data_IF_857328912637
#
_entry.id   IF_857328912637
#
_cell.length_a   1.000
_cell.length_b   1.000
_cell.length_c   1.000
_cell.angle_alpha   90.00
_cell.angle_beta   90.00
_cell.angle_gamma   90.00
#
_symmetry.space_group_name_H-M   'P 1'
#
loop_
_entity.id
_entity.type
_entity.pdbx_description
1 polymer ?
#
# COMPACT_ATOMS: atom_id res chain seq x y z
N UNK A 1 4.99 0.94 21.79
CA UNK A 1 5.98 1.39 21.20
C UNK A 1 5.68 1.16 19.61
N UNK A 2 5.36 2.20 18.65
CA UNK A 2 5.10 2.44 17.46
C UNK A 2 5.82 2.87 16.02
N UNK A 3 6.41 2.00 15.40
CA UNK A 3 6.96 2.66 14.29
C UNK A 3 6.49 3.52 13.38
N UNK A 4 5.29 3.04 13.13
CA UNK A 4 4.01 3.27 12.22
C UNK A 4 3.08 3.57 11.76
N UNK A 5 2.09 4.38 12.49
CA UNK A 5 1.29 4.25 12.01
C UNK A 5 -0.08 4.88 10.55
N UNK A 6 -0.68 3.46 10.50
CA UNK A 6 -1.14 3.19 9.47
C UNK A 6 -2.73 3.53 8.97
N UNK A 7 -3.41 4.72 8.36
CA UNK A 7 -4.55 5.12 8.29
C UNK A 7 -5.26 3.89 7.72
N UNK A 8 -5.88 3.17 8.21
CA UNK A 8 -6.53 1.72 7.04
C UNK A 8 -8.02 3.03 6.49
N UNK A 9 -8.91 2.13 6.49
CA UNK A 9 -10.28 2.89 5.70
C UNK A 9 -10.88 3.48 6.40
N UNK A 10 -11.40 4.83 6.06
CA UNK A 10 -12.34 5.41 7.23
C UNK A 10 -13.61 4.57 7.29
N UNK A 11 -13.98 4.84 8.55
CA UNK A 11 -15.29 4.22 9.15
C UNK A 11 -16.18 5.61 8.63
N UNK A 12 -17.56 5.88 8.12
CA UNK A 12 -18.33 6.67 8.12
C UNK A 12 -18.53 6.99 9.76
N UNK A 13 -18.32 8.27 10.08
CA UNK A 13 -18.27 9.00 10.90
C UNK A 13 -19.40 9.87 11.42
N UNK A 14 -20.20 9.78 12.44
CA UNK A 14 -21.36 10.57 12.35
C UNK A 14 -21.28 11.56 11.86
N UNK A 15 -20.58 12.59 11.09
CA UNK A 15 -19.46 13.77 10.71
C UNK A 15 -19.92 14.05 9.27
N UNK A 16 -20.06 12.03 8.58
CA UNK A 16 -19.88 12.21 7.05
C UNK A 16 -21.66 12.82 6.57
N UNK A 17 -21.28 13.76 5.90
CA UNK A 17 -23.27 14.75 5.41
C UNK A 17 -23.51 12.80 4.66
N UNK A 18 -24.63 13.23 5.13
CA UNK A 18 -25.63 12.13 4.58
C UNK A 18 -25.92 11.93 2.97
N UNK A 19 -25.79 12.92 2.19
CA UNK A 19 -25.52 13.13 0.38
C UNK A 19 -24.18 12.58 -0.03
N UNK A 20 -23.11 11.52 1.01
CA UNK A 20 -21.92 10.98 0.77
C UNK A 20 -22.08 9.72 0.35
N UNK A 21 -23.11 8.85 1.38
CA UNK A 21 -23.65 7.79 1.52
C UNK A 21 -24.96 7.39 1.32
N UNK A 22 -25.15 6.29 0.64
CA UNK A 22 -26.54 5.82 0.37
C UNK A 22 -26.66 4.73 1.31
N UNK A 23 -28.27 5.33 1.92
CA UNK A 23 -28.75 5.18 3.20
C UNK A 23 -29.06 3.28 2.90
N UNK A 24 -29.60 2.99 1.72
CA UNK A 24 -29.36 1.21 1.61
C UNK A 24 -28.31 0.42 1.47
N UNK A 25 -27.27 1.75 1.14
CA UNK A 25 -25.99 0.52 1.76
C UNK A 25 -25.33 0.28 3.29
N UNK A 26 -26.23 1.48 3.86
CA UNK A 26 -25.81 0.96 5.06
C UNK A 26 -26.09 -0.39 6.12
N UNK A 27 -26.67 -0.93 5.13
CA UNK A 27 -27.25 -2.43 5.74
C UNK A 27 -25.66 -3.61 5.33
N UNK A 28 -25.35 -3.16 4.33
CA UNK A 28 -23.98 -3.79 3.99
C UNK A 28 -22.80 -3.32 4.31
N UNK A 29 -22.33 -4.25 5.21
CA UNK A 29 -21.15 -4.19 6.54
C UNK A 29 -20.22 -3.43 5.16
N UNK A 30 -19.70 -4.00 3.78
CA UNK A 30 -18.89 -3.59 3.39
C UNK A 30 -18.94 -2.28 2.52
N UNK A 31 -19.87 -1.91 2.64
CA UNK A 31 -19.78 -0.87 2.12
C UNK A 31 -19.83 0.80 3.55
N UNK A 32 -20.10 0.12 4.80
CA UNK A 32 -19.96 1.09 5.74
C UNK A 32 -18.18 0.92 6.08
N UNK A 33 -17.44 0.23 5.77
CA UNK A 33 -15.68 0.15 6.00
C UNK A 33 -15.40 0.80 4.76
N UNK A 34 -15.35 0.65 3.34
CA UNK A 34 -14.74 0.99 2.08
C UNK A 34 -15.71 2.53 1.33
N UNK A 35 -16.49 3.72 2.34
CA UNK A 35 -16.51 4.44 1.56
C UNK A 35 -15.88 5.77 1.28
N UNK A 36 -14.73 5.51 0.96
CA UNK A 36 -14.30 6.93 1.02
C UNK A 36 -13.30 6.51 -0.44
N UNK A 37 -13.66 5.71 -1.04
CA UNK A 37 -12.76 5.67 -2.50
C UNK A 37 -11.41 4.86 -2.13
N UNK A 38 -10.34 4.82 -3.11
CA UNK A 38 -9.21 4.45 -3.11
C UNK A 38 -7.64 5.08 -2.34
N UNK A 39 -8.08 6.05 -2.28
CA UNK A 39 -7.01 7.04 -1.55
C UNK A 39 -7.32 7.26 0.14
N UNK A 40 -7.14 6.66 0.92
CA UNK A 40 -7.47 7.29 2.44
C UNK A 40 -6.27 8.09 3.13
N UNK A 41 -6.21 9.21 3.40
CA UNK A 41 -5.29 9.80 4.24
C UNK A 41 -5.79 10.07 5.71
N UNK A 42 -4.22 10.16 6.49
CA UNK A 42 -4.36 9.63 7.28
C UNK A 42 -5.10 11.16 8.38
N UNK A 43 -5.54 11.32 9.85
CA UNK A 43 -6.17 12.87 10.02
C UNK A 43 -5.30 13.18 10.47
N UNK A 44 -4.92 14.38 10.47
CA UNK A 44 -3.88 15.31 10.88
C UNK A 44 -3.67 15.28 12.44
N UNK A 45 -4.35 15.05 13.51
CA UNK A 45 -4.45 14.86 15.13
C UNK A 45 -3.52 13.54 15.20
N UNK A 46 -3.76 12.71 14.56
CA UNK A 46 -3.26 11.69 14.57
C UNK A 46 -1.78 11.54 13.98
N UNK A 47 -1.52 12.01 12.80
CA UNK A 47 -0.44 12.68 11.97
C UNK A 47 0.43 12.97 12.98
N UNK A 48 0.16 13.89 13.56
CA UNK A 48 0.94 15.08 14.52
C UNK A 48 1.13 14.44 16.01
N UNK A 49 0.35 13.47 16.50
CA UNK A 49 0.67 12.53 17.79
C UNK A 49 1.98 11.33 17.26
N UNK A 50 1.84 11.02 16.21
CA UNK A 50 2.54 9.56 16.02
C UNK A 50 3.68 10.57 15.50
N UNK A 51 3.76 11.80 14.92
CA UNK A 51 5.42 12.50 14.80
C UNK A 51 6.21 13.29 16.28
N UNK A 52 5.51 13.42 17.41
CA UNK A 52 5.63 14.11 18.69
C UNK A 52 5.93 12.74 19.31
N UNK A 53 5.95 11.29 18.99
CA UNK A 53 6.48 10.06 19.39
C UNK A 53 7.75 9.32 18.40
N UNK A 54 7.63 10.19 17.59
CA UNK A 54 8.89 9.98 16.61
C UNK A 54 8.50 8.32 15.76
N UNK A 55 6.71 7.90 15.60
CA UNK A 55 6.54 7.64 14.88
C UNK A 55 6.28 7.61 13.07
N UNK A 56 6.05 7.27 12.16
CA UNK A 56 5.89 7.88 11.21
C UNK A 56 4.08 7.60 10.80
N UNK A 57 3.51 8.46 9.82
CA UNK A 57 2.29 8.37 9.62
C UNK A 57 1.69 8.26 8.29
N UNK A 58 1.36 6.90 7.45
CA UNK A 58 0.99 6.53 6.08
C UNK A 58 -0.64 6.58 5.99
N UNK A 59 -0.55 6.91 4.63
CA UNK A 59 -2.03 6.90 3.76
C UNK A 59 -2.48 5.21 3.68
N UNK A 60 -3.58 4.96 3.09
CA UNK A 60 -3.85 3.62 1.97
C UNK A 60 -4.24 4.09 0.59
N UNK A 61 -3.48 3.65 0.19
CA UNK A 61 -4.10 3.52 -1.51
C UNK A 61 -4.77 1.93 -1.61
N UNK A 62 -6.03 1.69 -1.79
CA UNK A 62 -7.20 0.44 -1.94
C UNK A 62 -7.16 0.15 -3.05
N UNK A 63 -7.17 -0.87 -3.40
CA UNK A 63 -7.50 -1.59 -4.75
C UNK A 63 -8.28 -2.63 -4.31
N UNK A 64 -9.89 -2.99 -3.87
CA UNK A 64 -10.55 -4.05 -3.63
C UNK A 64 -10.47 -5.39 -4.65
N UNK A 65 -10.02 -6.69 -4.55
CA UNK A 65 -10.31 -7.61 -4.87
C UNK A 65 -12.12 -7.82 -5.86
N UNK A 66 -13.41 -7.38 -5.09
CA UNK A 66 -14.67 -7.43 -5.59
C UNK A 66 -14.40 -5.85 -5.98
N UNK A 67 -13.94 -5.99 -7.37
CA UNK A 67 -14.59 -4.96 -8.19
C UNK A 67 -15.27 -4.22 -8.57
N UNK A 68 -15.86 -3.20 -7.85
CA UNK A 68 -16.88 -2.34 -8.21
C UNK A 68 -17.29 -1.53 -9.34
N UNK A 69 -16.55 -1.37 -10.57
CA UNK A 69 -16.46 -1.23 -11.26
C UNK A 69 -15.82 -0.01 -11.64
N UNK A 70 -15.58 0.83 -10.95
CA UNK A 70 -15.02 1.99 -11.30
C UNK A 70 -13.82 3.07 -11.01
N UNK A 71 -12.61 1.74 -10.03
CA UNK A 71 -11.57 2.11 -10.28
C UNK A 71 -10.21 1.29 -9.61
N UNK A 72 -9.71 1.49 -10.70
CA UNK A 72 -8.51 0.16 -10.42
C UNK A 72 -7.49 0.85 -10.33
N UNK A 73 -6.14 0.00 -10.27
CA UNK A 73 -4.63 0.50 -10.43
C UNK A 73 -4.13 0.82 -11.64
N UNK A 74 -4.85 0.69 -12.71
CA UNK A 74 -4.71 1.82 -14.14
C UNK A 74 -4.85 3.15 -13.69
N UNK A 75 -5.83 3.80 -13.27
CA UNK A 75 -6.15 5.32 -12.70
C UNK A 75 -4.55 6.13 -12.29
N UNK A 76 -3.65 4.82 -11.19
CA UNK A 76 -2.72 5.53 -10.81
C UNK A 76 -1.51 5.36 -11.80
N UNK A 77 -1.41 4.36 -13.56
CA UNK A 77 -0.47 4.31 -14.28
C UNK A 77 -1.07 5.81 -15.47
N UNK A 78 -2.11 6.57 -15.62
CA UNK A 78 -2.50 7.29 -16.60
C UNK A 78 -1.81 8.48 -16.54
N UNK A 79 -1.63 8.97 -17.85
CA UNK A 79 -1.45 10.24 -18.62
C UNK A 79 0.30 9.90 -18.24
N UNK A 80 0.94 8.89 -18.61
CA UNK A 80 2.60 8.56 -18.96
C UNK A 80 3.05 9.41 -19.75
N UNK A 81 3.73 10.13 -19.38
CA UNK A 81 4.74 11.28 -19.37
C UNK A 81 6.21 10.54 -20.69
N UNK A 82 6.32 11.47 -21.88
CA UNK A 82 7.21 10.85 -22.78
C UNK A 82 8.46 10.22 -21.79
N UNK A 83 9.27 11.17 -21.06
CA UNK A 83 10.31 10.40 -20.21
C UNK A 83 9.95 9.69 -19.28
N UNK A 84 8.55 8.90 -19.05
CA UNK A 84 8.45 7.60 -18.42
C UNK A 84 8.00 7.99 -17.41
N UNK A 85 7.57 9.42 -16.63
CA UNK A 85 7.39 9.46 -15.47
C UNK A 85 5.69 9.60 -15.36
N UNK A 86 4.83 9.60 -13.79
CA UNK A 86 3.39 8.82 -13.68
C UNK A 86 2.88 10.31 -13.28
N UNK A 87 2.16 11.29 -13.78
CA UNK A 87 2.19 12.32 -13.48
C UNK A 87 0.88 12.09 -11.68
N UNK A 88 0.35 10.94 -11.70
CA UNK A 88 0.00 10.98 -10.39
C UNK A 88 0.74 10.22 -9.54
N UNK A 89 2.06 9.95 -9.64
CA UNK A 89 3.12 9.62 -8.42
C UNK A 89 3.69 10.96 -7.77
N UNK A 90 3.37 12.09 -8.49
CA UNK A 90 4.05 13.25 -8.25
C UNK A 90 2.71 13.58 -7.47
N UNK A 91 1.47 13.43 -7.94
CA UNK A 91 0.72 14.22 -7.38
C UNK A 91 0.47 13.42 -5.58
N UNK A 92 0.90 12.59 -5.70
CA UNK A 92 0.63 11.46 -4.05
C UNK A 92 1.81 12.08 -3.19
N UNK A 93 2.91 12.41 -4.13
CA UNK A 93 4.52 12.91 -3.22
C UNK A 93 3.55 14.29 -2.71
N UNK A 94 2.81 15.05 -4.07
CA UNK A 94 2.48 16.15 -3.51
C UNK A 94 1.86 16.55 -1.75
N UNK A 95 0.33 15.58 -2.28
CA UNK A 95 -0.27 14.89 -1.37
C UNK A 95 0.45 14.88 0.02
N UNK A 96 1.20 14.01 -0.10
CA UNK A 96 2.01 13.74 1.01
C UNK A 96 2.59 15.36 2.38
N UNK A 97 3.21 15.73 1.16
CA UNK A 97 4.38 16.94 1.41
C UNK A 97 3.21 18.02 1.82
N UNK A 98 2.10 18.13 1.53
CA UNK A 98 0.91 19.33 1.36
C UNK A 98 0.64 18.89 2.94
N UNK A 99 -0.10 17.52 2.95
CA UNK A 99 -0.84 17.41 4.66
C UNK A 99 0.03 16.81 5.71
N UNK A 100 1.65 16.68 5.11
CA UNK A 100 2.81 16.54 6.23
C UNK A 100 2.74 14.79 6.76
N UNK A 101 1.97 14.13 6.14
CA UNK A 101 2.24 12.69 6.50
C UNK A 101 3.37 11.92 5.63
N UNK A 102 3.96 10.68 5.64
CA UNK A 102 5.04 10.47 5.33
C UNK A 102 4.78 9.26 4.13
N UNK A 103 4.25 9.15 4.18
CA UNK A 103 4.06 7.80 2.66
C UNK A 103 2.93 6.69 2.58
N UNK A 104 2.61 5.93 2.08
CA UNK A 104 1.80 5.21 1.53
C UNK A 104 1.76 3.77 2.08
N UNK A 105 0.43 2.90 2.55
CA UNK A 105 0.43 1.89 2.17
C UNK A 105 -0.65 1.42 1.08
N UNK A 106 -0.17 0.38 0.22
CA UNK A 106 -0.55 0.21 -0.93
C UNK A 106 -1.28 -1.07 -0.98
N UNK A 107 -2.20 -1.23 -0.98
CA UNK A 107 -3.39 -2.46 -0.83
C UNK A 107 -3.55 -2.89 -1.77
N UNK A 108 -3.10 -3.62 -3.16
CA UNK A 108 -3.52 -4.10 -4.27
C UNK A 108 -4.19 -5.31 -4.19
N UNK A 109 -5.50 -5.39 -3.22
CA UNK A 109 -6.36 -6.69 -3.83
C UNK A 109 -7.03 -7.16 -5.10
N UNK A 110 -6.71 -6.37 -6.01
CA UNK A 110 -7.04 -7.24 -7.34
C UNK A 110 -6.21 -7.23 -8.00
N UNK A 111 -6.54 -8.12 -9.08
CA UNK A 111 -5.64 -8.64 -10.25
C UNK A 111 -4.52 -7.53 -10.72
N UNK A 112 -3.50 -7.48 -11.41
CA UNK A 112 -2.78 -6.74 -12.44
C UNK A 112 -2.61 -7.33 -13.34
N UNK A 113 -2.44 -6.86 -14.49
CA UNK A 113 -2.35 -7.46 -15.40
C UNK A 113 -0.78 -8.02 -15.85
N UNK A 114 -0.12 -8.69 -16.17
CA UNK A 114 1.41 -8.81 -15.87
C UNK A 114 1.96 -7.74 -16.89
N UNK A 115 0.95 -7.55 -17.65
CA UNK A 115 1.83 -6.65 -18.64
C UNK A 115 2.15 -4.91 -17.90
N UNK A 116 1.53 -4.71 -16.89
CA UNK A 116 1.46 -3.44 -16.21
C UNK A 116 2.36 -3.45 -15.03
N UNK A 117 2.89 -4.91 -14.90
CA UNK A 117 3.49 -4.70 -13.42
C UNK A 117 4.65 -4.14 -13.27
N UNK A 118 5.39 -4.20 -14.71
CA UNK A 118 6.92 -3.32 -14.96
C UNK A 118 6.66 -1.80 -14.50
N UNK A 119 4.79 -1.25 -15.08
CA UNK A 119 4.76 -0.02 -14.85
C UNK A 119 4.52 0.48 -13.27
N UNK A 120 3.91 -0.12 -12.77
CA UNK A 120 3.50 -0.58 -11.43
C UNK A 120 4.33 -0.46 -10.60
N UNK A 121 5.58 -0.62 -10.51
CA UNK A 121 6.97 -1.35 -9.73
C UNK A 121 7.47 0.39 -10.33
N UNK A 122 7.70 1.06 -11.60
CA UNK A 122 8.36 2.30 -11.96
C UNK A 122 7.74 3.50 -11.38
N UNK A 123 6.14 3.34 -11.38
CA UNK A 123 5.22 3.93 -10.45
C UNK A 123 5.49 4.23 -8.85
N UNK A 124 5.53 3.14 -8.15
CA UNK A 124 6.34 2.91 -6.81
C UNK A 124 7.20 3.50 -6.49
N UNK A 125 8.80 3.22 -7.48
CA UNK A 125 9.93 3.86 -7.57
C UNK A 125 10.12 5.34 -7.65
N UNK A 126 9.24 6.00 -8.51
CA UNK A 126 9.09 7.22 -8.59
C UNK A 126 9.08 8.02 -7.57
N UNK A 127 7.94 7.54 -6.23
CA UNK A 127 7.49 8.01 -5.34
C UNK A 127 8.55 7.72 -3.95
N UNK A 128 9.07 6.65 -4.21
CA UNK A 128 10.11 6.79 -2.88
C UNK A 128 11.87 7.11 -3.03
N UNK A 129 11.52 7.53 -4.70
CA UNK A 129 12.53 8.36 -4.93
C UNK A 129 12.64 9.65 -4.84
N UNK A 130 11.29 10.51 -4.40
CA UNK A 130 11.16 11.71 -3.96
C UNK A 130 10.98 11.99 -2.30
N UNK A 131 11.81 10.18 -1.85
CA UNK A 131 11.60 10.58 -0.14
C UNK A 131 10.11 9.99 0.65
N UNK A 132 8.92 9.43 -0.54
CA UNK A 132 8.10 9.51 0.31
C UNK A 132 7.80 8.13 0.32
N UNK A 133 7.40 7.14 1.73
CA UNK A 133 7.77 5.96 1.84
C UNK A 133 6.76 5.19 1.82
N UNK A 134 6.57 4.17 0.98
CA UNK A 134 6.08 3.09 0.53
C UNK A 134 5.99 1.94 1.18
N UNK A 135 4.91 1.41 1.47
CA UNK A 135 4.97 -0.49 2.46
C UNK A 135 3.52 -0.63 1.23
N UNK A 136 4.06 -1.66 0.65
CA UNK A 136 3.47 -3.12 0.09
C UNK A 136 2.88 -4.04 0.93
N UNK A 137 1.33 -4.23 0.56
CA UNK A 137 0.80 -5.63 1.08
C UNK A 137 1.22 -7.04 -0.22
N UNK A 138 0.94 -8.26 1.12
CA UNK A 138 1.25 -9.23 0.26
C UNK A 138 0.01 -10.16 -0.41
N UNK A 139 -0.65 -9.24 -1.50
CA UNK A 139 -1.45 -9.72 -1.83
C UNK A 139 -0.96 -10.00 -3.55
N UNK A 140 -1.07 -9.08 -4.56
CA UNK A 140 -0.33 -9.06 -6.04
C UNK A 140 0.47 -9.95 -6.17
N UNK A 141 1.07 -10.69 -6.98
CA UNK A 141 2.21 -11.34 -7.05
C UNK A 141 3.32 -10.78 -8.30
N UNK A 142 4.13 -10.98 -7.59
CA UNK A 142 5.42 -11.34 -9.28
C UNK A 142 5.53 -12.15 -9.72
N UNK A 143 5.89 -12.47 -11.28
CA UNK A 143 5.88 -11.58 -12.22
C UNK A 143 3.92 -11.16 -12.75
N UNK A 144 3.55 -12.06 -12.21
CA UNK A 144 1.94 -12.06 -12.94
C UNK A 144 0.82 -11.23 -12.88
N UNK A 145 1.10 -10.63 -11.48
CA UNK A 145 0.02 -9.91 -10.96
C UNK A 145 -0.85 -9.92 -10.28
N UNK A 146 -1.58 -11.50 -10.53
CA UNK A 146 -2.25 -12.38 -9.54
C UNK A 146 -2.37 -12.16 -8.28
N UNK A 147 -3.60 -12.02 -7.32
CA UNK A 147 -4.02 -12.19 -6.26
C UNK A 147 -3.11 -13.24 -5.91
N UNK A 148 -2.56 -13.65 -4.73
CA UNK A 148 -2.31 -14.50 -4.16
C UNK A 148 -1.64 -14.89 -2.55
N UNK A 149 -2.04 -14.20 -1.49
CA UNK A 149 -1.49 -14.27 -0.60
C UNK A 149 -0.35 -14.82 -0.08
N UNK A 150 0.89 -14.81 0.08
CA UNK A 150 2.04 -16.04 0.23
C UNK A 150 2.61 -15.92 2.02
N UNK A 151 1.73 -15.07 2.67
CA UNK A 151 1.87 -15.26 4.30
C UNK A 151 3.49 -15.01 4.82
N UNK A 152 4.39 -14.92 3.74
CA UNK A 152 5.85 -14.66 3.88
C UNK A 152 6.72 -14.12 2.83
N UNK A 153 7.17 -13.83 3.27
CA UNK A 153 8.55 -12.84 2.17
C UNK A 153 9.35 -13.85 1.13
N UNK A 154 8.60 -13.73 0.16
CA UNK A 154 9.49 -14.72 -0.70
C UNK A 154 9.67 -14.20 -1.85
N UNK A 155 10.37 -15.31 -3.48
CA UNK A 155 10.22 -14.92 -4.52
C UNK A 155 9.16 -14.13 -5.52
N UNK A 156 7.67 -14.36 -4.90
CA UNK A 156 6.61 -14.39 -5.98
C UNK A 156 6.17 -12.60 -5.18
N UNK A 157 7.04 -12.42 -4.19
CA UNK A 157 6.15 -10.57 -3.44
C UNK A 157 7.80 -9.82 -3.82
N UNK A 158 8.87 -10.13 -3.32
CA UNK A 158 9.87 -9.51 -3.38
C UNK A 158 10.67 -8.58 -3.89
N UNK A 159 9.99 -8.41 -5.02
CA UNK A 159 10.32 -7.83 -6.31
C UNK A 159 9.24 -6.44 -6.34
N UNK A 160 8.15 -6.78 -5.67
CA UNK A 160 7.01 -5.53 -5.23
C UNK A 160 8.15 -4.55 -3.95
N UNK A 161 9.36 -5.23 -3.41
CA UNK A 161 10.21 -4.25 -2.92
C UNK A 161 11.70 -4.83 -3.19
N UNK A 162 12.30 -5.10 -3.33
CA UNK A 162 13.22 -5.47 -4.57
C UNK A 162 13.64 -5.38 -6.18
N UNK A 163 14.05 -5.26 -6.63
CA UNK A 163 14.05 -5.86 -8.29
C UNK A 163 14.89 -6.10 -8.14
N UNK A 164 15.65 -7.32 -8.83
CA UNK A 164 16.73 -7.76 -9.21
C UNK A 164 17.77 -6.46 -10.49
N UNK A 165 16.81 -6.34 -11.49
CA UNK A 165 16.57 -5.14 -12.22
C UNK A 165 17.16 -3.70 -11.84
N UNK A 166 15.75 -3.56 -11.63
CA UNK A 166 15.68 -2.12 -10.88
C UNK A 166 16.20 -1.16 -9.64
N UNK A 167 16.32 -2.18 -8.52
CA UNK A 167 16.59 -1.85 -7.58
C UNK A 167 15.25 -1.40 -6.38
N UNK A 168 15.24 -0.66 -5.54
CA UNK A 168 14.37 -0.72 -4.74
C UNK A 168 13.29 -0.34 -5.45
N UNK A 169 12.40 -0.75 -4.89
CA UNK A 169 10.70 -0.56 -5.43
C UNK A 169 9.95 -0.04 -4.67
N UNK A 170 9.68 -0.74 -3.41
CA UNK A 170 9.48 -0.02 -2.12
C UNK A 170 10.29 -0.31 -1.08
N UNK A 171 9.65 0.51 0.48
CA UNK A 171 10.38 0.46 1.59
C UNK A 171 10.31 -0.43 1.97
N UNK A 172 9.08 -1.65 2.41
CA UNK A 172 9.12 -2.49 3.12
C UNK A 172 7.65 -3.21 2.59
N UNK A 173 7.13 -4.42 2.51
CA UNK A 173 6.21 -5.31 2.58
C UNK A 173 5.77 -5.24 3.94
N UNK A 174 4.43 -5.49 3.78
CA UNK A 174 3.24 -6.04 4.96
C UNK A 174 2.65 -7.80 4.57
N UNK A 175 3.08 -8.28 5.41
CA UNK A 175 2.77 -10.16 5.37
C UNK A 175 1.49 -10.11 5.15
N UNK A 176 0.97 -10.75 5.13
CA UNK A 176 -0.70 -11.57 4.97
C UNK A 176 -0.69 -12.23 6.63
N UNK A 177 -1.58 -12.71 6.66
CA UNK A 177 -2.06 -13.19 8.52
C UNK A 177 -1.81 -14.59 8.84
N UNK A 178 -1.44 -15.10 7.73
CA UNK A 178 -1.47 -16.62 8.14
C UNK A 178 -0.17 -16.98 7.85
N UNK A 179 0.59 -17.01 8.81
CA UNK A 179 2.32 -17.43 8.33
C UNK A 179 2.10 -18.92 9.44
N UNK A 180 3.07 -19.44 9.46
CA UNK A 180 3.16 -20.78 10.22
C UNK A 180 4.41 -21.55 10.22
N UNK A 181 4.66 -22.43 11.35
CA UNK A 181 5.88 -23.27 10.95
C UNK A 181 7.35 -21.89 11.34
N UNK A 182 8.44 -22.25 10.01
CA UNK A 182 8.97 -21.26 9.83
C UNK A 182 9.41 -20.15 8.66
N UNK A 183 8.04 -19.96 8.64
CA UNK A 183 7.78 -18.65 7.54
C UNK A 183 8.23 -17.16 7.58
N UNK A 184 7.99 -16.90 9.29
CA UNK A 184 8.64 -15.58 9.14
C UNK A 184 10.35 -15.94 9.09
N UNK A 185 11.07 -16.94 9.41
CA UNK A 185 12.48 -17.11 9.77
C UNK A 185 12.82 -17.07 7.83
N UNK A 186 11.73 -17.94 7.43
CA UNK A 186 12.47 -17.92 6.31
C UNK A 186 12.46 -16.48 5.21
N UNK A 187 10.91 -15.81 5.55
CA UNK A 187 11.07 -14.30 5.03
C UNK A 187 12.46 -13.78 5.44
N UNK A 188 12.67 -13.98 6.71
CA UNK A 188 14.16 -12.84 7.41
C UNK A 188 15.26 -13.12 6.76
N UNK A 189 15.42 -14.55 6.43
CA UNK A 189 16.28 -15.33 5.27
C UNK A 189 16.72 -14.61 4.09
N UNK A 190 15.00 -14.37 3.41
CA UNK A 190 15.07 -14.45 1.66
C UNK A 190 15.91 -12.88 1.74
N UNK A 191 15.40 -11.46 3.35
CA UNK A 191 15.21 -10.56 2.82
C UNK A 191 16.93 -10.67 2.85
N UNK A 192 17.35 -11.02 3.80
CA UNK A 192 19.28 -10.29 4.14
C UNK A 192 19.76 -11.10 2.61
N UNK A 193 19.06 -12.21 1.70
CA UNK A 193 19.73 -12.88 0.41
C UNK A 193 19.71 -11.80 -0.25
N UNK A 194 18.65 -10.96 0.00
CA UNK A 194 18.48 -9.66 -1.13
C UNK A 194 19.35 -8.11 -0.87
N UNK A 195 19.98 -8.19 0.30
CA UNK A 195 20.64 -7.23 0.49
C UNK A 195 19.66 -6.61 1.88
N UNK A 196 18.57 -7.34 2.52
CA UNK A 196 17.71 -6.20 2.55
C UNK A 196 17.49 -5.87 4.48
N UNK A 197 17.60 -5.61 5.01
CA UNK A 197 17.35 -5.15 6.65
C UNK A 197 15.81 -6.20 7.00
N UNK A 198 15.39 -7.11 7.25
CA UNK A 198 14.03 -7.56 7.79
C UNK A 198 13.26 -6.66 8.54
N UNK A 199 14.08 -6.00 9.94
CA UNK A 199 13.59 -5.51 10.82
C UNK A 199 12.93 -4.37 10.31
N UNK A 200 13.43 -3.90 9.30
CA UNK A 200 12.56 -2.52 8.78
C UNK A 200 12.00 -2.92 7.60
N UNK A 201 12.24 -3.33 7.41
CA UNK A 201 11.44 -4.22 5.83
C UNK A 201 10.01 -5.05 5.41
N UNK A 202 10.64 -6.17 6.50
CA UNK A 202 9.45 -7.09 6.49
C UNK A 202 8.82 -6.94 7.62
N UNK A 203 6.72 -6.92 7.81
CA UNK A 203 6.30 -7.00 8.77
C UNK A 203 5.23 -7.79 8.44
N UNK A 204 5.31 -8.65 9.63
CA UNK A 204 4.39 -9.80 9.83
C UNK A 204 2.75 -8.88 9.89
N UNK A 205 1.50 -9.04 9.68
CA UNK A 205 0.42 -9.35 9.65
C UNK A 205 -0.24 -9.38 11.02
N UNK A 206 -0.76 -9.08 12.02
CA UNK A 206 -1.48 -9.57 13.34
C UNK A 206 -2.48 -9.22 13.28
N UNK A 207 -4.04 -10.14 13.08
CA UNK A 207 -5.51 -9.73 13.37
C UNK A 207 -5.81 -9.83 14.61
N UNK A 208 -5.89 -8.37 15.41
CA UNK A 208 -6.84 -9.02 17.08
C UNK A 208 -7.90 -8.83 17.35
#
# INVERSE_FOLDING_TARGET
YTDYYGTWHGQPTANVPKSLYDEKAQSDWTQKWFEFGTLNLPNAAYTNVAHKNGAKSIATIFYSGNDRGEQTYKDLLQGKRADGTYPVADKLVEIAKYYGFDGYFVNQESSVNSADVPAYQDFMKQIIDQGIYIQWYDSATYPNGGVSYQNMFNDANSPWVQDPNKGKISDSIFLNYWFSGNMLQDSADHAKSLGIDPKYAVFAGIEA
#
